data_IF_793356336453
#
_entry.id   IF_793356336453
#
_cell.length_a   1.000
_cell.length_b   1.000
_cell.length_c   1.000
_cell.angle_alpha   90.00
_cell.angle_beta   90.00
_cell.angle_gamma   90.00
#
_symmetry.space_group_name_H-M   'P 1'
#
loop_
_entity.id
_entity.type
_entity.pdbx_description
1 polymer ?
#
# COMPACT_ATOMS: atom_id res chain seq x y z
N UNK A 1 8.23 9.58 4.01
CA UNK A 1 7.33 9.65 4.50
C UNK A 1 6.41 9.68 3.33
N UNK A 2 5.19 9.17 3.26
CA UNK A 2 3.84 9.05 1.85
C UNK A 2 3.67 10.54 1.75
N UNK A 3 3.43 10.75 0.42
CA UNK A 3 2.35 11.83 0.12
C UNK A 3 1.63 11.23 -0.40
N UNK A 4 0.05 12.20 -0.45
CA UNK A 4 -0.94 10.88 -0.50
C UNK A 4 -1.47 11.37 -2.16
N UNK A 5 -1.02 12.01 -2.88
CA UNK A 5 -1.27 11.62 -4.27
C UNK A 5 -0.07 10.69 -4.66
N UNK A 6 0.72 10.20 -4.67
CA UNK A 6 1.72 9.74 -4.83
C UNK A 6 1.46 8.01 -4.88
N UNK A 7 2.60 7.33 -5.88
CA UNK A 7 2.01 5.90 -5.97
C UNK A 7 3.32 5.25 -6.12
N UNK A 8 2.91 4.21 -4.63
CA UNK A 8 4.00 3.58 -4.27
C UNK A 8 3.88 1.96 -5.02
N UNK A 9 5.07 1.61 -5.15
CA UNK A 9 5.88 0.07 -4.91
C UNK A 9 5.66 -1.02 -4.29
N UNK A 10 5.30 -2.03 -4.30
CA UNK A 10 5.31 -3.22 -3.52
C UNK A 10 6.49 -3.28 -2.48
N UNK A 11 7.66 -2.95 -3.00
CA UNK A 11 8.97 -2.81 -2.25
C UNK A 11 9.50 -1.32 -1.32
N UNK A 12 8.96 -0.14 -1.56
CA UNK A 12 8.58 1.01 -1.14
C UNK A 12 7.39 0.65 0.04
N UNK A 13 6.26 0.41 0.01
CA UNK A 13 5.51 -0.07 0.47
C UNK A 13 6.33 -1.01 2.02
N UNK A 14 6.87 -2.24 1.53
CA UNK A 14 6.90 -2.81 2.73
C UNK A 14 8.16 -2.61 3.30
N UNK A 15 8.70 -1.82 2.93
CA UNK A 15 10.19 -1.44 3.01
C UNK A 15 10.03 0.21 4.33
N UNK A 16 8.63 0.58 3.76
CA UNK A 16 8.33 1.54 5.12
C UNK A 16 7.12 1.24 6.17
N UNK A 17 6.57 0.50 5.76
CA UNK A 17 5.39 -0.16 6.85
C UNK A 17 6.48 -1.26 7.12
N UNK A 18 7.60 -2.06 7.45
CA UNK A 18 8.44 -2.62 7.37
C UNK A 18 7.80 -4.10 7.84
N UNK A 19 7.35 -4.46 6.48
CA UNK A 19 6.38 -5.54 6.45
C UNK A 19 7.33 -6.40 5.46
N UNK A 20 6.98 -7.89 5.67
CA UNK A 20 7.28 -8.81 4.45
C UNK A 20 6.03 -8.36 2.98
N UNK A 21 6.39 -9.20 1.94
CA UNK A 21 5.82 -8.86 0.64
C UNK A 21 4.50 -10.12 1.25
N UNK A 22 4.75 -11.30 1.84
CA UNK A 22 3.49 -12.14 2.33
C UNK A 22 2.82 -11.56 3.19
N UNK A 23 3.14 -10.64 4.49
CA UNK A 23 2.13 -9.91 5.14
C UNK A 23 1.51 -8.69 4.34
N UNK A 24 1.81 -7.95 2.95
CA UNK A 24 1.20 -7.25 2.65
C UNK A 24 0.25 -7.93 1.55
N UNK A 25 0.93 -9.03 0.79
CA UNK A 25 -0.43 -9.66 0.23
C UNK A 25 -1.29 -10.32 0.78
N UNK A 26 -1.40 -10.30 2.33
CA UNK A 26 -2.35 -10.54 3.31
C UNK A 26 -3.77 -9.71 3.55
N UNK A 27 -3.10 -8.73 3.67
CA UNK A 27 -3.81 -7.16 3.24
C UNK A 27 -4.24 -6.87 2.63
N UNK A 28 -3.66 -7.06 1.31
CA UNK A 28 -4.68 -6.96 0.15
C UNK A 28 -5.41 -7.77 -0.18
N UNK A 29 -5.61 -9.16 0.49
CA UNK A 29 -6.77 -10.35 0.42
C UNK A 29 -7.53 -9.87 1.21
N UNK A 30 -7.27 -9.29 2.59
CA UNK A 30 -8.14 -8.60 3.40
C UNK A 30 -8.85 -7.45 3.29
N UNK A 31 -8.54 -6.48 2.08
CA UNK A 31 -9.32 -5.19 2.05
C UNK A 31 -8.66 -4.31 2.42
N UNK A 32 -7.32 -4.52 3.63
CA UNK A 32 -6.90 -3.61 4.47
C UNK A 32 -5.83 -2.50 2.85
N UNK A 33 -5.82 -2.83 2.31
CA UNK A 33 -4.89 -1.98 1.13
C UNK A 33 -5.15 -2.54 -0.46
N UNK A 34 -5.84 -1.36 -0.83
CA UNK A 34 -6.37 -1.58 -2.34
C UNK A 34 -5.27 -1.53 -3.46
N UNK A 35 -4.67 -1.89 -4.53
CA UNK A 35 -2.97 -1.73 -5.36
C UNK A 35 -4.15 -1.22 -6.52
N UNK A 36 -3.91 -0.16 -6.87
CA UNK A 36 -4.25 0.39 -8.53
C UNK A 36 -3.46 0.05 -9.23
N UNK A 37 -3.82 -0.17 -10.38
CA UNK A 37 -3.20 -0.48 -11.96
C UNK A 37 -2.91 0.81 -12.54
N UNK A 38 -2.21 1.24 -12.52
CA UNK A 38 -1.34 2.61 -13.18
C UNK A 38 -1.14 2.57 -14.62
N UNK A 39 -0.40 1.22 -15.03
CA UNK A 39 -0.01 0.96 -16.96
C UNK A 39 0.50 -0.19 -16.77
N UNK A 40 -0.38 -1.18 -17.46
CA UNK A 40 -0.17 -1.99 -17.67
C UNK A 40 -0.20 -3.56 -16.49
N UNK A 41 0.65 -4.01 -15.85
CA UNK A 41 0.34 -5.14 -15.53
C UNK A 41 1.23 -4.36 -14.24
N UNK A 42 1.73 -2.89 -13.85
CA UNK A 42 2.33 -2.58 -12.73
C UNK A 42 1.56 -2.42 -11.78
N UNK A 43 1.45 -2.87 -10.63
CA UNK A 43 0.25 -2.56 -9.35
C UNK A 43 1.00 -1.43 -8.19
N UNK A 44 0.76 -0.51 -8.19
CA UNK A 44 0.86 0.81 -6.84
C UNK A 44 -0.04 1.10 -5.96
N UNK A 45 0.49 0.91 -4.90
CA UNK A 45 -0.64 1.81 -3.84
C UNK A 45 -0.38 3.42 -3.70
N UNK A 46 -1.97 4.11 -3.27
CA UNK A 46 -1.65 5.44 -3.38
C UNK A 46 -1.07 5.87 -1.72
N UNK A 47 -0.89 6.96 -2.03
CA UNK A 47 -0.20 6.99 -0.20
C UNK A 47 -0.69 7.73 0.57
N UNK A 48 -2.39 8.29 -0.08
CA UNK A 48 -3.79 8.20 1.40
C UNK A 48 -3.74 6.79 1.62
N UNK A 49 -4.03 6.07 1.18
CA UNK A 49 -4.24 4.57 2.27
C UNK A 49 -3.16 4.16 2.25
N UNK A 50 -1.96 4.48 2.57
CA UNK A 50 -0.71 4.01 3.43
C UNK A 50 -0.70 5.17 4.51
N UNK A 51 -1.26 6.09 4.45
CA UNK A 51 -1.46 6.87 5.55
C UNK A 51 -2.62 6.78 6.35
N UNK A 52 -3.60 6.68 5.73
CA UNK A 52 -4.76 5.80 6.72
C UNK A 52 -4.28 4.69 7.63
N UNK A 53 -3.82 3.76 6.82
CA UNK A 53 -3.62 2.31 7.70
C UNK A 53 -2.56 2.63 8.82
N UNK A 54 -1.43 3.77 8.17
CA UNK A 54 -0.40 4.35 9.73
C UNK A 54 -0.82 4.99 10.75
N UNK A 55 -2.03 5.32 10.14
CA UNK A 55 -2.94 6.37 11.79
C UNK A 55 -3.25 5.09 12.25
N UNK A 56 -3.72 4.22 11.77
CA UNK A 56 -4.32 3.14 12.62
C UNK A 56 -6.35 2.86 12.45
N UNK A 57 -5.96 3.49 11.13
CA UNK A 57 -7.71 3.87 10.22
C UNK A 57 -7.61 2.04 9.85
N UNK A 58 -8.26 1.41 10.40
CA UNK A 58 -9.19 0.04 9.58
C UNK A 58 -10.30 0.86 9.14
N UNK A 59 -10.29 1.14 7.67
CA UNK A 59 -12.12 1.44 7.45
C UNK A 59 -13.17 0.20 7.06
#
# INVERSE_FOLDING_TARGET
MFTPESFYTASEVCAALRISRQTLWRMERRGELTPRRLTGRTLRYLGSDLLILLAGGVQ
#
